data_IF_984395556597
#
_entry.id   IF_984395556597
#
_cell.length_a   1.000
_cell.length_b   1.000
_cell.length_c   1.000
_cell.angle_alpha   90.00
_cell.angle_beta   90.00
_cell.angle_gamma   90.00
#
_symmetry.space_group_name_H-M   'P 1'
#
loop_
_entity.id
_entity.type
_entity.pdbx_description
1 polymer ?
#
# COMPACT_ATOMS: atom_id res chain seq x y z
N UNK A 1 15.02 -0.15 -14.56
CA UNK A 1 14.75 -1.06 -13.45
C UNK A 1 13.78 -0.36 -13.25
N UNK A 2 12.15 -1.40 -13.19
CA UNK A 2 10.89 -0.88 -12.69
C UNK A 2 11.29 -1.32 -11.39
N UNK A 3 10.24 -0.68 -10.26
CA UNK A 3 10.23 -0.60 -8.71
C UNK A 3 9.81 -1.80 -8.69
N UNK A 4 8.89 -2.84 -8.72
CA UNK A 4 8.42 -4.40 -8.47
C UNK A 4 9.84 -4.89 -8.75
N UNK A 5 10.83 -4.88 -10.01
CA UNK A 5 11.87 -5.73 -9.89
C UNK A 5 13.28 -5.44 -9.24
N UNK A 6 12.83 -4.58 -8.85
CA UNK A 6 13.75 -3.64 -7.47
C UNK A 6 13.54 -4.47 -6.32
N UNK A 7 12.35 -4.09 -5.84
CA UNK A 7 11.72 -4.94 -4.13
C UNK A 7 11.83 -6.41 -4.80
N UNK A 8 11.40 -6.93 -5.48
CA UNK A 8 11.58 -8.44 -5.73
C UNK A 8 13.14 -8.93 -5.40
N UNK A 9 13.91 -8.03 -5.91
CA UNK A 9 15.15 -8.81 -5.94
C UNK A 9 15.88 -8.29 -4.62
N UNK A 10 15.63 -7.06 -4.19
CA UNK A 10 15.78 -6.53 -2.35
C UNK A 10 15.44 -7.67 -1.83
N UNK A 11 14.19 -8.45 -1.58
CA UNK A 11 13.71 -9.13 -0.63
C UNK A 11 13.81 -11.05 -0.77
N UNK A 12 15.03 -11.12 -2.00
CA UNK A 12 15.29 -12.38 -2.48
C UNK A 12 13.50 -13.20 -3.08
N UNK A 13 12.84 -12.95 -3.72
CA UNK A 13 11.46 -13.36 -4.12
C UNK A 13 11.35 -13.53 -5.46
N UNK A 14 11.22 -14.80 -5.48
CA UNK A 14 11.25 -15.81 -6.78
C UNK A 14 9.87 -16.01 -7.49
N UNK A 15 8.81 -15.93 -6.41
CA UNK A 15 7.62 -16.61 -7.20
C UNK A 15 6.76 -15.52 -5.92
N UNK A 16 5.79 -15.16 -6.44
CA UNK A 16 4.91 -13.85 -5.48
C UNK A 16 4.54 -12.51 -5.81
N UNK A 17 3.95 -11.64 -5.22
CA UNK A 17 3.36 -10.64 -6.07
C UNK A 17 4.09 -9.52 -5.04
N UNK A 18 4.46 -8.20 -5.89
CA UNK A 18 4.73 -6.93 -4.61
C UNK A 18 3.74 -6.49 -5.19
N UNK A 19 3.30 -5.87 -4.28
CA UNK A 19 1.88 -4.51 -4.23
C UNK A 19 1.99 -3.31 -3.21
N UNK A 20 2.97 -2.00 -4.71
CA UNK A 20 3.26 -1.28 -4.08
C UNK A 20 2.18 -0.23 -3.71
N UNK A 21 1.89 -0.09 -2.95
CA UNK A 21 0.62 1.54 -2.86
C UNK A 21 0.84 2.75 -2.34
N UNK A 22 0.68 3.34 -3.04
CA UNK A 22 1.07 4.94 -3.69
C UNK A 22 0.28 5.55 -2.57
N UNK A 23 0.62 6.99 -3.13
CA UNK A 23 -0.45 8.26 -2.76
C UNK A 23 -1.98 7.73 -3.20
N UNK A 24 -1.98 7.71 -4.72
CA UNK A 24 -3.48 7.94 -6.02
C UNK A 24 -3.33 6.39 -6.87
N UNK A 25 -2.08 5.77 -6.70
CA UNK A 25 -2.34 4.93 -7.41
C UNK A 25 -1.36 3.77 -6.76
N UNK A 26 -2.14 1.85 -6.87
CA UNK A 26 -1.69 1.19 -6.24
C UNK A 26 -1.10 -0.16 -7.39
N UNK A 27 0.24 -0.40 -7.91
CA UNK A 27 0.99 -1.18 -8.43
C UNK A 27 0.99 -2.67 -8.03
N UNK A 28 0.54 -3.44 -8.67
CA UNK A 28 0.38 -4.89 -8.59
C UNK A 28 1.54 -5.31 -9.88
N UNK A 29 2.52 -6.50 -9.03
CA UNK A 29 3.12 -7.08 -9.97
C UNK A 29 3.37 -8.44 -9.62
N UNK A 30 3.04 -9.65 -10.57
CA UNK A 30 3.15 -11.18 -10.07
C UNK A 30 4.59 -11.42 -10.47
N UNK A 31 5.60 -11.99 -9.69
CA UNK A 31 6.65 -12.67 -10.31
C UNK A 31 6.77 -13.74 -9.74
N UNK A 32 7.08 -15.16 -11.52
CA UNK A 32 7.53 -15.92 -11.22
C UNK A 32 8.79 -16.61 -12.14
N UNK A 33 9.42 -17.24 -11.20
CA UNK A 33 11.16 -18.17 -11.57
C UNK A 33 11.72 -16.85 -11.59
N UNK A 34 12.07 -15.55 -11.16
CA UNK A 34 12.64 -14.83 -10.48
C UNK A 34 12.27 -13.53 -11.88
N UNK A 35 11.08 -13.61 -12.63
CA UNK A 35 10.83 -12.32 -13.73
C UNK A 35 9.14 -11.58 -13.03
N UNK A 36 9.40 -10.65 -13.50
CA UNK A 36 7.72 -10.25 -13.50
C UNK A 36 7.11 -10.83 -14.90
N UNK A 37 5.64 -11.18 -14.49
CA UNK A 37 5.14 -11.72 -15.51
C UNK A 37 3.76 -11.39 -15.68
N UNK A 38 3.49 -10.16 -14.93
CA UNK A 38 2.37 -9.46 -15.22
C UNK A 38 2.53 -8.31 -14.18
N UNK A 39 1.92 -7.15 -14.66
CA UNK A 39 1.54 -5.37 -13.86
C UNK A 39 0.49 -4.81 -14.24
N UNK A 40 -0.02 -4.53 -13.29
CA UNK A 40 -1.34 -3.99 -13.04
C UNK A 40 -1.08 -2.21 -12.56
N UNK A 41 -1.78 -1.56 -12.80
CA UNK A 41 -1.90 -0.18 -11.72
C UNK A 41 -3.56 0.13 -11.79
N UNK A 42 -3.50 0.07 -9.89
CA UNK A 42 -5.32 0.37 -9.92
C UNK A 42 -5.41 2.20 -9.64
N UNK A 43 -6.20 2.21 -9.67
CA UNK A 43 -5.98 3.54 -9.51
C UNK A 43 -6.82 4.06 -7.48
N UNK A 44 -5.86 3.85 -6.97
CA UNK A 44 -6.17 3.38 -5.22
C UNK A 44 -5.42 3.63 -4.57
N UNK A 45 -4.81 4.02 -3.39
CA UNK A 45 -4.12 4.29 -2.72
C UNK A 45 -4.66 5.09 -1.06
N UNK A 46 -3.10 5.98 -0.74
CA UNK A 46 -3.31 6.84 0.45
C UNK A 46 -4.33 7.73 0.24
N UNK A 47 -4.88 8.43 -0.59
CA UNK A 47 -5.54 9.44 -0.67
C UNK A 47 -6.78 9.23 -0.76
N UNK A 48 -7.28 7.93 -1.45
CA UNK A 48 -9.07 7.12 -0.67
C UNK A 48 -8.47 6.52 0.82
N UNK A 49 -7.73 6.32 1.50
CA UNK A 49 -7.73 5.98 2.96
C UNK A 49 -8.19 7.57 3.60
N UNK A 50 -7.44 8.67 3.00
CA UNK A 50 -8.03 9.85 3.86
C UNK A 50 -9.56 10.19 3.56
N UNK A 51 -9.90 10.08 2.16
CA UNK A 51 -10.98 10.38 2.16
C UNK A 51 -12.11 9.50 3.16
N UNK A 52 -11.57 8.27 3.50
CA UNK A 52 -12.46 7.50 4.73
C UNK A 52 -12.23 7.66 5.84
N UNK A 53 -11.23 7.63 6.08
CA UNK A 53 -10.91 8.44 7.56
C UNK A 53 -11.52 9.88 7.80
N UNK A 54 -11.01 11.16 6.79
CA UNK A 54 -12.18 12.41 6.47
C UNK A 54 -13.87 12.43 7.33
N UNK A 55 -14.21 10.99 6.25
CA UNK A 55 -15.97 10.64 6.54
C UNK A 55 -16.14 9.97 7.91
N UNK A 56 -15.33 9.23 8.01
CA UNK A 56 -15.75 8.54 9.56
C UNK A 56 -15.66 9.47 10.61
N UNK A 57 -14.15 10.84 10.44
CA UNK A 57 -14.24 11.14 11.88
C UNK A 57 -14.97 12.65 11.52
N UNK A 58 -15.32 13.21 10.70
CA UNK A 58 -15.89 14.16 10.25
C UNK A 58 -14.37 15.66 10.17
N UNK A 59 -13.24 15.32 9.98
CA UNK A 59 -12.07 15.69 9.98
C UNK A 59 -12.07 16.53 8.54
N UNK A 60 -10.80 17.30 8.03
CA UNK A 60 -10.69 17.79 6.39
C UNK A 60 -9.72 16.42 6.03
N UNK A 61 -9.42 16.54 4.94
CA UNK A 61 -8.24 15.62 4.67
C UNK A 61 -7.31 15.87 4.82
N UNK A 62 -6.88 17.20 5.15
CA UNK A 62 -5.16 17.40 5.62
C UNK A 62 -5.31 16.86 6.94
N UNK A 63 -6.15 16.86 7.92
CA UNK A 63 -6.49 16.24 9.35
C UNK A 63 -6.34 14.80 9.02
N UNK A 64 -6.89 14.55 8.70
CA UNK A 64 -6.94 12.77 8.00
C UNK A 64 -5.55 12.01 7.73
N UNK A 65 -4.97 13.07 6.97
CA UNK A 65 -3.48 12.65 6.25
C UNK A 65 -2.81 12.40 7.76
N UNK A 66 -2.52 13.75 8.60
CA UNK A 66 -2.18 13.69 9.62
C UNK A 66 -2.65 12.83 10.72
N UNK A 67 -3.61 12.37 11.02
CA UNK A 67 -4.13 11.07 11.76
C UNK A 67 -3.82 10.59 11.15
N UNK A 68 -3.77 9.40 10.16
CA UNK A 68 -3.12 8.15 9.27
C UNK A 68 -2.24 7.95 9.65
N UNK A 69 -1.48 9.00 9.85
CA UNK A 69 0.45 9.02 10.27
C UNK A 69 0.60 8.79 11.38
N UNK A 70 -0.31 9.13 12.44
CA UNK A 70 0.01 9.39 13.79
C UNK A 70 -0.06 7.99 14.19
N UNK A 71 0.98 7.38 14.95
CA UNK A 71 1.18 6.17 15.41
C UNK A 71 0.21 5.91 16.50
N UNK A 72 -0.14 6.68 17.27
CA UNK A 72 -1.47 6.29 18.14
C UNK A 72 -2.56 5.75 17.94
N UNK A 73 -2.74 6.10 16.37
CA UNK A 73 -4.27 5.66 15.56
C UNK A 73 -4.08 4.74 14.95
N UNK A 74 -2.99 4.04 14.70
CA UNK A 74 -2.80 2.53 13.59
C UNK A 74 -3.89 1.69 14.64
N UNK A 75 -4.05 1.50 15.28
CA UNK A 75 -5.08 0.62 15.65
C UNK A 75 -6.23 0.89 15.36
N UNK A 76 -6.74 2.02 14.43
CA UNK A 76 -8.16 2.33 14.14
C UNK A 76 -7.96 2.44 12.26
N UNK A 77 -6.51 2.78 11.91
CA UNK A 77 -6.75 3.22 10.77
C UNK A 77 -6.10 1.63 10.07
N UNK A 78 -5.27 0.71 10.72
CA UNK A 78 -4.58 -0.06 9.79
C UNK A 78 -5.32 -2.07 10.50
N UNK A 79 -5.38 -2.69 9.69
CA UNK A 79 -5.39 -4.11 10.30
C UNK A 79 -4.48 -4.54 10.77
N UNK A 80 -4.53 -5.17 11.90
CA UNK A 80 -2.81 -5.95 12.78
C UNK A 80 -2.86 -7.30 11.92
N UNK A 81 -2.23 -7.90 11.20
CA UNK A 81 -1.82 -9.64 11.20
C UNK A 81 -1.55 -9.61 12.57
N UNK A 82 -1.97 -10.75 13.37
CA UNK A 82 -1.69 -11.59 14.71
C UNK A 82 -0.60 -12.26 13.91
N UNK A 83 0.45 -12.55 14.46
CA UNK A 83 1.65 -13.13 14.06
C UNK A 83 1.24 -14.87 14.57
N UNK A 84 1.07 -15.69 13.75
CA UNK A 84 0.63 -17.24 13.26
C UNK A 84 1.81 -18.04 13.74
#
# INVERSE_FOLDING_TARGET
FSYPTAAANVLGITDGAVIDVGGGTTGISILKDGRVVYTVDEPTGGTHMNLVISGAYGISIPEAEAYKRNEANKRDVYARSEER
#
